data_IF_513724483238
#
_entry.id   IF_513724483238
#
_cell.length_a   1.000
_cell.length_b   1.000
_cell.length_c   1.000
_cell.angle_alpha   90.00
_cell.angle_beta   90.00
_cell.angle_gamma   90.00
#
_symmetry.space_group_name_H-M   'P 1'
#
loop_
_entity.id
_entity.type
_entity.pdbx_description
1 polymer ?
#
# COMPACT_ATOMS: atom_id res chain seq x y z
N UNK A 1 -71.89 -7.35 -23.95
CA UNK A 1 -71.33 -9.04 -22.92
C UNK A 1 -69.67 -8.00 -22.93
N UNK A 2 -69.40 -7.24 -21.70
CA UNK A 2 -68.22 -7.11 -21.29
C UNK A 2 -66.65 -7.37 -21.89
N UNK A 3 -65.89 -7.51 -22.27
CA UNK A 3 -64.41 -7.85 -22.00
C UNK A 3 -63.62 -7.26 -21.61
N UNK A 4 -63.58 -7.00 -20.24
CA UNK A 4 -62.47 -6.22 -19.80
C UNK A 4 -60.91 -6.27 -20.23
N UNK A 5 -60.41 -5.13 -20.80
CA UNK A 5 -58.99 -5.40 -21.11
C UNK A 5 -58.11 -4.84 -19.82
N UNK A 6 -57.41 -4.99 -18.80
CA UNK A 6 -56.65 -4.78 -18.37
C UNK A 6 -55.99 -3.78 -19.07
N UNK A 7 -54.76 -2.93 -19.10
CA UNK A 7 -53.39 -2.34 -18.82
C UNK A 7 -52.63 -2.70 -18.04
N UNK A 8 -51.43 -3.59 -18.61
CA UNK A 8 -50.46 -3.73 -17.91
C UNK A 8 -49.63 -2.38 -17.16
N UNK A 9 -49.03 -2.25 -16.41
CA UNK A 9 -48.16 -1.62 -15.30
C UNK A 9 -46.89 -1.74 -16.09
N UNK A 10 -46.48 -0.65 -16.73
CA UNK A 10 -45.02 -0.51 -17.05
C UNK A 10 -44.03 -0.36 -15.95
N UNK A 11 -43.75 -1.61 -15.48
CA UNK A 11 -42.39 -1.33 -14.74
C UNK A 11 -41.18 -0.94 -15.41
N UNK A 12 -41.25 0.57 -15.31
CA UNK A 12 -39.89 1.31 -15.33
C UNK A 12 -38.39 0.44 -14.17
N UNK A 13 -38.00 -0.09 -14.97
CA UNK A 13 -37.01 -1.02 -14.05
C UNK A 13 -35.92 0.58 -13.75
N UNK A 14 -35.97 1.23 -12.78
CA UNK A 14 -35.71 2.36 -12.60
C UNK A 14 -33.38 1.92 -12.25
N UNK A 15 -32.88 2.45 -12.97
CA UNK A 15 -31.82 2.38 -13.57
C UNK A 15 -30.80 3.79 -12.67
N UNK A 16 -30.86 3.07 -11.08
CA UNK A 16 -30.30 4.00 -10.26
C UNK A 16 -30.40 2.73 -8.65
N UNK A 17 -29.27 1.84 -9.21
CA UNK A 17 -28.28 1.37 -8.28
C UNK A 17 -27.67 2.41 -7.70
N UNK A 18 -28.08 3.11 -6.73
CA UNK A 18 -26.86 4.16 -5.96
C UNK A 18 -26.40 3.05 -5.42
N UNK A 19 -24.85 3.10 -5.52
CA UNK A 19 -23.52 2.23 -4.88
C UNK A 19 -23.88 2.79 -3.67
N UNK A 20 -24.73 2.19 -2.61
CA UNK A 20 -24.45 3.08 -1.35
C UNK A 20 -23.02 2.28 -0.94
N UNK A 21 -22.36 3.15 -1.01
CA UNK A 21 -20.67 3.08 -0.38
C UNK A 21 -21.09 1.97 1.55
N UNK A 22 -20.52 1.39 0.87
CA UNK A 22 -20.68 -0.02 2.51
C UNK A 22 -19.59 0.62 3.55
N UNK A 23 -19.53 1.81 3.72
CA UNK A 23 -18.74 2.62 5.18
C UNK A 23 -17.48 2.74 4.43
N UNK A 24 -16.50 2.61 6.07
CA UNK A 24 -15.09 2.77 5.71
C UNK A 24 -14.56 1.54 6.34
N UNK A 25 -13.64 1.00 5.71
CA UNK A 25 -12.75 -0.05 5.99
C UNK A 25 -11.63 0.87 6.83
N UNK A 26 -11.68 0.25 8.28
CA UNK A 26 -10.88 1.06 9.41
C UNK A 26 -9.40 -0.09 10.06
N UNK A 27 -8.52 0.16 9.05
CA UNK A 27 -6.77 -0.20 9.44
C UNK A 27 -6.53 -0.48 11.40
N UNK A 28 -6.04 -1.47 11.48
CA UNK A 28 -5.23 -1.50 13.13
C UNK A 28 -6.17 -2.16 14.28
N UNK A 29 -7.54 -2.03 13.84
CA UNK A 29 -8.23 -2.02 14.79
C UNK A 29 -8.64 -3.49 15.18
N UNK A 30 -8.77 -4.06 14.28
CA UNK A 30 -8.76 -5.64 13.73
C UNK A 30 -8.49 -6.32 12.60
N UNK A 31 -7.90 -7.41 12.22
CA UNK A 31 -7.52 -8.17 11.26
C UNK A 31 -8.31 -8.02 9.97
N UNK A 32 -8.08 -7.38 8.95
CA UNK A 32 -8.72 -7.02 7.76
C UNK A 32 -8.90 -8.23 6.82
N UNK A 33 -10.50 -8.61 6.55
CA UNK A 33 -10.67 -9.90 5.95
C UNK A 33 -10.65 -10.01 4.10
N UNK A 34 -10.85 -10.51 3.73
CA UNK A 34 -11.16 -10.47 2.29
C UNK A 34 -11.69 -9.33 1.55
N UNK A 35 -12.78 -9.92 2.21
CA UNK A 35 -14.23 -9.12 1.75
C UNK A 35 -13.80 -7.37 2.10
N UNK A 36 -13.17 -6.94 2.73
CA UNK A 36 -13.03 -5.50 3.18
C UNK A 36 -12.23 -5.62 2.43
N UNK A 37 -11.05 -5.93 2.03
CA UNK A 37 -9.89 -6.12 0.48
C UNK A 37 -10.50 -5.63 -0.76
N UNK A 38 -11.52 -6.66 -1.38
CA UNK A 38 -11.97 -6.48 -2.37
C UNK A 38 -13.32 -5.02 -2.75
N UNK A 39 -13.96 -5.30 -0.97
CA UNK A 39 -14.64 -4.00 -1.05
C UNK A 39 -13.86 -2.43 -1.32
N UNK A 40 -12.48 -2.63 -0.64
CA UNK A 40 -11.58 -1.14 -0.90
C UNK A 40 -11.16 -1.31 -2.40
N UNK A 41 -10.90 -2.61 -3.11
CA UNK A 41 -10.06 -2.50 -4.39
C UNK A 41 -11.42 -1.68 -5.55
N UNK A 42 -12.23 -2.49 -5.37
CA UNK A 42 -13.74 -1.97 -6.08
C UNK A 42 -13.87 -0.65 -5.90
N UNK A 43 -13.88 -0.23 -4.89
CA UNK A 43 -14.22 1.57 -4.71
C UNK A 43 -15.32 1.24 -3.94
N UNK A 44 -16.50 0.14 -3.43
CA UNK A 44 -16.89 0.18 -2.51
C UNK A 44 -17.14 1.22 -0.93
N UNK A 45 -15.62 0.69 -1.00
CA UNK A 45 -15.48 1.81 0.75
C UNK A 45 -14.32 2.26 0.99
N UNK A 46 -14.34 3.31 1.50
CA UNK A 46 -13.40 4.00 2.11
C UNK A 46 -12.61 3.24 2.93
N UNK A 47 -11.58 4.47 3.22
CA UNK A 47 -9.85 3.39 4.17
C UNK A 47 -9.97 4.29 5.25
N UNK A 48 -9.43 4.00 5.95
CA UNK A 48 -9.07 5.06 7.17
C UNK A 48 -7.66 3.95 8.30
N UNK A 49 -7.17 5.15 9.29
CA UNK A 49 -6.51 4.30 9.80
C UNK A 49 -7.62 4.37 11.12
N UNK A 50 -7.10 3.68 12.30
CA UNK A 50 -7.96 3.90 13.95
C UNK A 50 -7.07 5.29 14.12
N UNK A 51 -8.50 5.69 14.99
CA UNK A 51 -8.30 6.92 15.59
C UNK A 51 -7.82 6.93 17.21
N UNK A 52 -8.12 5.18 17.64
CA UNK A 52 -7.89 5.36 18.75
C UNK A 52 -6.32 5.05 19.26
N UNK A 53 -5.79 6.38 20.23
CA UNK A 53 -4.26 6.61 20.92
C UNK A 53 -3.52 5.28 21.56
N UNK A 54 -4.06 4.22 21.24
CA UNK A 54 -3.61 3.22 22.26
C UNK A 54 -3.35 2.35 20.85
N UNK A 55 -4.15 1.79 19.93
CA UNK A 55 -3.74 1.82 18.52
C UNK A 55 -2.39 2.13 17.79
N UNK A 56 -2.40 3.64 18.08
CA UNK A 56 -1.91 4.74 17.04
C UNK A 56 -0.40 4.51 17.65
N UNK A 57 0.23 4.44 19.15
CA UNK A 57 0.83 4.23 19.89
C UNK A 57 1.75 2.72 19.66
N UNK A 58 1.04 1.69 19.51
CA UNK A 58 1.33 0.51 18.93
C UNK A 58 2.00 0.45 17.74
N UNK A 59 1.94 0.93 16.60
CA UNK A 59 1.63 1.14 15.45
C UNK A 59 3.24 1.80 15.20
N UNK A 60 3.44 3.05 16.49
CA UNK A 60 5.02 3.22 16.27
C UNK A 60 5.95 3.04 16.60
N UNK A 61 6.09 2.10 17.67
CA UNK A 61 6.59 1.14 18.94
C UNK A 61 7.45 0.16 18.31
N UNK A 62 7.55 -0.12 17.19
CA UNK A 62 8.78 -1.01 16.27
C UNK A 62 9.39 -0.15 15.66
N UNK A 63 8.99 1.09 15.51
CA UNK A 63 9.95 1.79 14.77
C UNK A 63 10.80 2.61 15.69
N UNK A 64 10.16 2.97 16.80
CA UNK A 64 11.03 3.40 17.76
C UNK A 64 11.70 2.69 19.20
N UNK A 65 11.89 1.33 18.75
CA UNK A 65 12.38 -0.01 18.91
C UNK A 65 13.40 -0.24 18.24
N UNK A 66 13.34 0.13 17.08
CA UNK A 66 14.49 0.00 15.17
C UNK A 66 15.51 1.33 16.12
N UNK A 67 14.59 2.51 16.27
CA UNK A 67 15.63 3.39 16.04
C UNK A 67 16.59 3.42 17.55
N UNK A 68 16.14 2.80 18.36
CA UNK A 68 16.87 2.51 19.93
C UNK A 68 18.18 1.66 19.60
N UNK A 69 17.52 0.42 18.49
CA UNK A 69 18.66 -0.69 18.68
C UNK A 69 19.57 0.28 17.79
N UNK A 70 19.53 0.89 16.76
CA UNK A 70 20.59 1.34 15.93
C UNK A 70 21.55 2.42 16.40
N UNK A 71 20.50 3.14 17.35
CA UNK A 71 21.40 3.91 18.34
C UNK A 71 22.34 3.09 19.70
N UNK A 72 21.86 2.22 19.44
CA UNK A 72 22.80 1.18 20.36
C UNK A 72 24.02 0.42 19.59
N UNK A 73 24.58 0.89 18.22
CA UNK A 73 24.84 0.09 17.61
C UNK A 73 24.97 -1.55 17.27
N UNK A 74 23.85 -2.25 17.00
CA UNK A 74 23.10 -3.37 16.80
C UNK A 74 23.10 -3.50 15.52
N UNK A 75 23.67 -4.65 14.97
CA UNK A 75 24.03 -5.28 13.60
C UNK A 75 22.64 -5.78 13.13
N UNK A 76 21.65 -5.37 12.05
CA UNK A 76 20.49 -5.33 11.71
C UNK A 76 20.30 -5.47 10.26
N UNK A 77 19.67 -7.11 10.00
CA UNK A 77 19.67 -7.21 8.48
C UNK A 77 18.78 -6.39 7.62
N UNK A 78 19.24 -5.90 6.49
CA UNK A 78 18.46 -4.90 5.56
C UNK A 78 18.50 -3.70 6.47
N UNK A 79 19.24 -2.80 7.35
CA UNK A 79 18.92 -1.84 8.02
C UNK A 79 20.30 -1.21 8.24
N UNK A 80 21.75 -2.10 8.66
CA UNK A 80 23.00 -1.64 8.54
C UNK A 80 23.79 -2.85 7.94
N UNK A 81 23.15 -3.75 7.28
CA UNK A 81 23.80 -4.78 6.18
C UNK A 81 22.93 -4.65 5.31
N UNK A 82 23.81 -4.92 4.12
CA UNK A 82 23.50 -5.26 2.90
C UNK A 82 21.87 -6.12 2.72
N UNK A 83 21.56 -6.59 1.70
CA UNK A 83 20.32 -7.51 1.21
C UNK A 83 20.26 -9.06 0.85
N UNK A 84 19.84 -10.01 0.82
CA UNK A 84 20.51 -11.49 0.43
C UNK A 84 21.71 -11.72 0.67
N UNK A 85 22.05 -12.01 -1.01
CA UNK A 85 23.33 -12.31 -0.57
C UNK A 85 24.84 -11.68 0.18
N UNK A 86 24.62 -10.29 -0.37
CA UNK A 86 25.03 -8.90 0.69
C UNK A 86 24.84 -8.81 2.56
N UNK A 87 23.96 -9.99 2.96
CA UNK A 87 23.75 -10.30 4.17
C UNK A 87 24.83 -10.16 5.28
N UNK A 88 25.78 -10.07 5.26
CA UNK A 88 27.03 -10.82 5.64
C UNK A 88 27.76 -9.10 5.98
N UNK A 89 27.60 -8.46 4.99
CA UNK A 89 28.56 -6.94 4.52
C UNK A 89 27.54 -5.80 5.12
N UNK A 90 28.61 -5.07 6.04
CA UNK A 90 27.97 -4.08 7.04
C UNK A 90 28.23 -2.94 6.12
N UNK A 91 27.13 -2.34 6.24
CA UNK A 91 27.21 -0.77 5.59
C UNK A 91 27.70 -0.04 6.02
N UNK A 92 28.74 0.96 5.87
CA UNK A 92 28.95 2.22 6.64
C UNK A 92 27.71 3.08 7.07
N UNK A 93 28.03 3.46 8.20
CA UNK A 93 26.64 4.65 8.82
C UNK A 93 26.15 5.49 8.16
N UNK A 94 27.17 6.11 7.54
CA UNK A 94 26.84 7.25 6.56
C UNK A 94 26.20 7.07 4.83
N UNK A 95 26.06 5.46 5.17
CA UNK A 95 25.29 5.19 3.69
C UNK A 95 24.14 4.55 3.66
N UNK A 96 23.62 3.83 5.26
CA UNK A 96 22.60 3.84 6.05
C UNK A 96 21.49 4.68 5.81
N UNK A 97 21.37 6.14 5.47
CA UNK A 97 19.77 6.88 5.44
C UNK A 97 19.60 6.37 3.94
N UNK A 98 20.47 6.24 2.67
CA UNK A 98 20.16 6.13 1.36
C UNK A 98 20.03 4.93 1.06
N UNK A 99 19.98 3.66 1.87
CA UNK A 99 19.78 2.11 1.96
C UNK A 99 18.42 2.26 1.67
N UNK A 100 17.22 2.72 1.92
CA UNK A 100 15.86 2.19 1.24
C UNK A 100 15.59 3.53 0.14
N UNK A 101 16.21 4.15 -0.23
CA UNK A 101 16.44 4.19 -1.68
C UNK A 101 17.05 3.26 -2.77
N UNK A 102 18.29 3.25 -2.62
CA UNK A 102 18.78 2.44 -3.16
C UNK A 102 18.31 0.94 -3.29
N UNK A 103 17.18 0.67 -2.40
CA UNK A 103 16.78 -0.59 -2.68
C UNK A 103 15.82 -0.88 -3.58
N UNK A 104 14.68 0.29 -3.42
CA UNK A 104 13.64 0.53 -3.79
C UNK A 104 14.03 0.73 -5.46
N UNK A 105 14.79 1.49 -5.97
CA UNK A 105 15.50 1.42 -7.49
C UNK A 105 15.68 0.46 -7.52
N UNK A 106 16.58 -0.13 -7.09
CA UNK A 106 17.08 -2.08 -7.55
C UNK A 106 16.03 -2.59 -8.10
N UNK A 107 14.77 -2.89 -6.81
CA UNK A 107 13.93 -3.21 -7.27
C UNK A 107 13.11 -2.97 -8.32
N UNK A 108 13.15 -1.66 -8.77
CA UNK A 108 12.41 -1.08 -10.02
C UNK A 108 12.65 -1.87 -11.37
N UNK A 109 12.77 -3.14 -11.60
CA UNK A 109 12.62 -3.59 -12.80
C UNK A 109 12.10 -4.75 -12.92
N UNK A 110 10.45 -4.49 -12.36
CA UNK A 110 9.13 -5.35 -13.34
C UNK A 110 8.84 -5.30 -13.89
N UNK A 111 8.26 -6.18 -15.13
CA UNK A 111 8.25 -5.92 -16.39
C UNK A 111 6.49 -6.68 -16.43
N UNK A 112 6.06 -7.29 -18.39
CA UNK A 112 5.02 -7.40 -18.34
C UNK A 112 3.90 -6.58 -18.47
N UNK A 113 2.59 -7.02 -18.18
CA UNK A 113 1.63 -5.67 -18.15
C UNK A 113 1.60 -4.91 -17.04
N UNK A 114 0.51 -3.77 -16.83
CA UNK A 114 0.47 -3.55 -15.32
C UNK A 114 -0.93 -4.02 -15.10
N UNK A 115 -0.50 -3.79 -13.51
CA UNK A 115 -2.04 -4.41 -12.74
C UNK A 115 -2.65 -3.00 -12.93
N UNK A 116 -4.08 -3.14 -13.09
CA UNK A 116 -4.92 -2.53 -13.13
C UNK A 116 -5.68 -2.00 -11.74
N UNK A 117 -6.77 -0.91 -11.72
CA UNK A 117 -6.63 -0.44 -10.54
C UNK A 117 -7.17 -1.05 -10.00
N UNK A 118 -8.32 -2.31 -9.92
CA UNK A 118 -8.85 -3.31 -8.66
C UNK A 118 -7.45 -3.69 -7.74
N UNK A 119 -6.76 -4.58 -9.03
CA UNK A 119 -5.42 -5.46 -8.86
C UNK A 119 -4.61 -4.53 -8.10
N UNK A 120 -3.93 -2.86 -8.52
CA UNK A 120 -3.54 -2.58 -7.55
C UNK A 120 -3.86 -1.89 -5.87
N UNK A 121 -4.97 -1.77 -6.00
CA UNK A 121 -6.08 -1.10 -4.74
C UNK A 121 -5.40 -2.13 -4.04
N UNK A 122 -6.22 -3.44 -3.94
CA UNK A 122 -6.31 -4.98 -3.24
C UNK A 122 -4.48 -5.25 -3.10
N UNK A 123 -3.75 -5.29 -3.69
CA UNK A 123 -2.38 -5.00 -3.37
C UNK A 123 -1.73 -4.33 -2.64
N UNK A 124 -2.24 -2.83 -2.75
CA UNK A 124 -1.86 -1.67 -1.26
C UNK A 124 -2.61 -2.18 -0.03
N UNK A 125 -3.98 -2.61 -0.21
CA UNK A 125 -4.65 -2.40 0.96
C UNK A 125 -4.20 -3.64 1.66
N UNK A 126 -3.59 -5.06 1.09
CA UNK A 126 -3.03 -6.20 1.68
C UNK A 126 -2.11 -5.96 2.05
N UNK A 127 -0.85 -5.20 1.48
CA UNK A 127 0.60 -4.26 2.33
C UNK A 127 -0.04 -3.53 3.32
N UNK A 128 -0.81 -2.57 3.50
CA UNK A 128 -1.07 -1.84 4.28
C UNK A 128 -1.66 -2.89 5.79
N UNK A 129 -2.70 -4.20 5.19
CA UNK A 129 -2.93 -5.00 6.61
C UNK A 129 -2.10 -5.52 7.09
N UNK A 130 -0.76 -5.83 6.44
CA UNK A 130 0.40 -6.43 6.87
C UNK A 130 0.99 -5.43 8.41
N UNK A 131 1.38 -4.26 7.46
CA UNK A 131 2.40 -2.90 8.36
C UNK A 131 1.38 -2.73 9.47
N UNK A 132 -0.10 -2.51 9.11
CA UNK A 132 -0.95 -2.06 10.61
C UNK A 132 -0.74 -3.60 11.56
N UNK A 133 -0.21 -4.61 11.84
CA UNK A 133 0.27 -5.66 12.87
C UNK A 133 1.52 -5.06 13.32
N UNK A 134 1.96 -4.23 13.32
CA UNK A 134 2.96 -3.11 14.26
C UNK A 134 4.27 -3.98 14.39
N UNK A 135 4.54 -4.72 13.46
CA UNK A 135 5.91 -5.86 13.36
C UNK A 135 6.62 -5.68 12.27
N UNK A 136 6.59 -4.60 11.66
CA UNK A 136 7.26 -4.05 10.27
C UNK A 136 8.49 -3.22 10.37
N UNK A 137 8.32 -2.79 12.26
CA UNK A 137 8.91 -1.25 12.39
C UNK A 137 9.10 -0.16 11.29
N UNK A 138 7.83 0.35 10.74
CA UNK A 138 8.00 0.95 9.94
C UNK A 138 7.11 2.59 10.98
N UNK A 139 7.46 3.82 10.49
CA UNK A 139 6.67 4.79 11.48
C UNK A 139 5.07 4.93 10.99
N UNK A 140 4.48 5.29 11.97
CA UNK A 140 2.67 5.82 11.86
C UNK A 140 2.62 6.80 10.59
N UNK A 141 3.70 7.96 10.58
CA UNK A 141 3.79 8.55 9.20
C UNK A 141 2.77 7.53 7.97
N UNK A 142 4.39 6.87 7.56
CA UNK A 142 3.97 6.14 6.30
C UNK A 142 2.43 5.45 6.01
N UNK A 143 1.88 4.51 7.50
CA UNK A 143 1.03 4.15 7.19
C UNK A 143 0.12 5.02 7.20
N UNK A 144 0.05 6.07 7.31
CA UNK A 144 -1.42 7.52 7.17
C UNK A 144 -0.73 7.55 6.00
N UNK A 145 0.15 8.08 5.21
CA UNK A 145 0.72 8.23 3.96
C UNK A 145 -0.36 7.39 3.14
N UNK A 146 0.43 5.67 3.04
CA UNK A 146 -0.82 4.49 2.26
C UNK A 146 -1.90 4.48 2.50
N UNK A 147 -2.58 4.60 3.91
CA UNK A 147 -4.07 4.82 3.79
C UNK A 147 -4.84 6.38 2.93
N UNK A 148 -3.99 7.24 3.00
CA UNK A 148 -4.63 8.49 2.63
C UNK A 148 -4.12 8.16 0.75
N UNK A 149 -3.36 7.67 0.51
CA UNK A 149 -2.91 7.44 -1.10
C UNK A 149 -4.15 6.39 -1.69
N UNK A 150 -4.37 5.30 -0.88
CA UNK A 150 -5.31 4.70 -0.97
C UNK A 150 -6.78 5.04 -1.29
N UNK A 151 -6.98 5.40 -0.01
CA UNK A 151 -8.71 6.48 0.31
C UNK A 151 -8.53 7.06 -0.93
N UNK A 152 -7.25 8.11 -1.43
CA UNK A 152 -7.62 9.13 -2.66
C UNK A 152 -7.66 8.25 -4.08
N UNK A 153 -7.27 6.80 -4.13
CA UNK A 153 -7.48 6.32 -5.24
C UNK A 153 -5.72 6.47 -6.35
N UNK A 154 -4.93 7.03 -5.00
CA UNK A 154 -3.53 7.27 -5.86
C UNK A 154 -2.81 5.96 -5.80
N UNK A 155 -2.83 5.38 -7.14
CA UNK A 155 -2.51 3.74 -7.27
C UNK A 155 -1.15 3.82 -8.18
N UNK A 156 0.31 3.12 -7.77
CA UNK A 156 1.07 2.79 -8.17
C UNK A 156 1.31 1.96 -9.63
N UNK A 157 1.61 2.49 -10.44
CA UNK A 157 1.80 1.65 -11.64
C UNK A 157 2.63 0.55 -11.88
N UNK A 158 2.15 -0.72 -11.00
CA UNK A 158 2.56 -1.95 -10.59
C UNK A 158 2.94 -2.56 -12.15
N UNK A 159 3.95 -3.48 -12.71
CA UNK A 159 4.07 -4.60 -13.45
C UNK A 159 3.86 -5.58 -12.74
N UNK A 160 3.31 -6.29 -13.48
CA UNK A 160 2.78 -8.09 -13.26
C UNK A 160 3.82 -9.17 -12.79
N UNK A 161 5.13 -8.83 -13.92
CA UNK A 161 6.32 -9.65 -13.72
C UNK A 161 7.76 -9.43 -12.84
N UNK A 162 8.36 -9.88 -12.45
CA UNK A 162 9.82 -10.11 -11.47
C UNK A 162 9.69 -10.42 -9.90
N UNK A 163 8.49 -11.17 -9.80
CA UNK A 163 8.62 -11.77 -8.17
C UNK A 163 8.68 -13.21 -8.44
N UNK A 164 9.25 -14.01 -7.77
CA UNK A 164 9.39 -15.29 -7.94
C UNK A 164 8.86 -15.88 -6.38
N UNK A 165 7.51 -15.01 -6.13
CA UNK A 165 6.85 -15.59 -5.10
C UNK A 165 6.91 -16.63 -3.35
N UNK A 166 8.57 -16.58 -3.70
CA UNK A 166 9.05 -17.19 -2.11
C UNK A 166 8.89 -16.67 -0.74
N UNK A 167 9.57 -15.33 -0.95
CA UNK A 167 10.01 -14.81 0.37
C UNK A 167 9.57 -12.88 0.61
N UNK A 168 9.06 -12.84 -0.92
CA UNK A 168 8.78 -11.49 -0.81
C UNK A 168 8.04 -11.17 -2.30
N UNK A 169 7.47 -10.33 -2.74
CA UNK A 169 6.85 -9.69 -4.08
C UNK A 169 7.85 -8.59 -3.82
N UNK A 170 9.47 -8.32 -4.14
CA UNK A 170 10.20 -7.41 -3.67
C UNK A 170 9.82 -6.18 -4.90
N UNK A 171 9.98 -6.76 -5.88
CA UNK A 171 9.95 -5.73 -6.96
C UNK A 171 8.60 -5.23 -7.76
N UNK A 172 7.40 -5.94 -7.47
CA UNK A 172 6.39 -5.38 -8.00
C UNK A 172 5.90 -4.02 -6.30
N UNK A 173 6.03 -4.70 -4.84
CA UNK A 173 5.94 -4.11 -3.75
C UNK A 173 7.12 -2.89 -3.83
N UNK A 174 8.15 -2.59 -4.53
CA UNK A 174 9.04 -1.42 -5.06
C UNK A 174 8.21 -0.61 -5.68
N UNK A 175 7.48 -0.35 -6.31
CA UNK A 175 6.61 0.62 -7.10
C UNK A 175 5.75 1.02 -5.74
N UNK A 176 5.40 0.63 -5.05
CA UNK A 176 4.47 1.30 -3.60
C UNK A 176 5.85 2.21 -2.85
N UNK A 177 6.53 1.76 -2.72
CA UNK A 177 7.60 2.64 -2.28
C UNK A 177 7.96 3.44 -3.01
N UNK A 178 8.25 3.11 -3.98
CA UNK A 178 8.44 4.42 -4.97
C UNK A 178 7.40 5.25 -4.89
N UNK A 179 6.33 5.25 -4.94
CA UNK A 179 4.99 6.16 -4.85
C UNK A 179 5.13 7.02 -3.60
N UNK A 180 5.52 6.94 -2.37
CA UNK A 180 5.90 6.90 -0.75
C UNK A 180 6.58 8.20 -1.01
N UNK A 181 7.89 8.00 -1.97
CA UNK A 181 8.78 8.85 -2.05
C UNK A 181 8.89 9.79 -3.65
N UNK A 182 7.65 9.86 -4.20
CA UNK A 182 6.93 10.35 -5.57
C UNK A 182 8.00 10.26 -6.55
N UNK A 183 8.53 8.94 -6.70
CA UNK A 183 9.21 8.14 -8.03
C UNK A 183 8.25 7.42 -8.73
N UNK A 184 8.23 7.03 -10.07
CA UNK A 184 7.63 6.43 -10.98
C UNK A 184 6.41 6.83 -11.14
N UNK A 185 5.36 6.22 -12.01
CA UNK A 185 4.19 6.84 -12.15
C UNK A 185 2.92 6.19 -11.53
N UNK A 186 1.74 6.49 -11.40
CA UNK A 186 0.50 6.14 -10.45
C UNK A 186 -0.36 6.18 -11.32
N UNK A 187 -2.08 6.19 -11.31
CA UNK A 187 -3.48 6.10 -11.36
C UNK A 187 -3.74 7.45 -10.85
N UNK A 188 -4.12 8.14 -11.49
CA UNK A 188 -5.21 9.29 -10.44
C UNK A 188 -5.94 9.64 -11.37
N UNK A 189 -7.31 10.05 -10.69
CA UNK A 189 -8.48 10.15 -11.47
C UNK A 189 -8.71 9.86 -12.99
N UNK A 190 -7.79 8.63 -13.18
CA UNK A 190 -8.11 7.81 -14.61
C UNK A 190 -7.28 8.10 -15.44
N UNK A 191 -5.70 8.77 -14.80
CA UNK A 191 -4.71 9.31 -15.77
C UNK A 191 -3.54 8.20 -15.21
N UNK A 192 -2.66 7.64 -15.77
CA UNK A 192 -1.23 7.44 -15.55
C UNK A 192 -0.84 9.14 -15.57
N UNK A 193 0.17 9.44 -14.05
CA UNK A 193 0.74 10.70 -14.23
C UNK A 193 1.68 10.31 -13.50
N UNK A 194 3.45 11.59 -13.06
CA UNK A 194 4.23 10.92 -12.08
C UNK A 194 3.77 11.08 -10.78
N UNK A 195 4.23 10.57 -9.90
CA UNK A 195 3.95 9.99 -8.65
C UNK A 195 4.15 11.83 -7.97
N UNK A 196 5.26 12.33 -8.22
CA UNK A 196 5.90 13.82 -7.96
C UNK A 196 4.60 14.55 -7.90
N UNK A 197 3.84 14.61 -9.10
CA UNK A 197 3.24 15.78 -9.65
C UNK A 197 1.36 15.75 -8.91
N UNK A 198 1.63 14.26 -8.50
CA UNK A 198 0.09 14.22 -7.91
C UNK A 198 0.37 13.93 -6.25
N UNK A 199 1.63 14.17 -5.92
CA UNK A 199 1.46 14.41 -4.57
C UNK A 199 1.96 15.81 -4.51
N UNK A 200 2.61 16.67 -5.42
CA UNK A 200 2.12 18.05 -5.25
C UNK A 200 0.91 18.70 -5.03
N UNK A 201 0.03 18.35 -6.11
CA UNK A 201 -1.16 18.79 -6.45
C UNK A 201 -2.38 18.31 -5.00
N UNK A 202 -1.74 17.12 -4.35
CA UNK A 202 -2.43 17.08 -2.93
C UNK A 202 -1.72 17.30 -1.48
N UNK A 203 -0.98 18.37 -2.05
CA UNK A 203 -0.23 18.79 -1.20
C UNK A 203 0.28 17.88 0.45
N UNK A 204 1.25 17.47 -0.79
CA UNK A 204 1.81 15.97 0.06
C UNK A 204 3.37 16.00 -0.87
N UNK A 205 4.49 16.40 0.55
CA UNK A 205 5.81 16.39 0.17
C UNK A 205 6.00 14.99 0.38
N UNK A 206 7.01 14.66 -0.67
CA UNK A 206 7.37 12.89 -0.42
C UNK A 206 7.97 12.23 0.53
N UNK A 207 8.23 11.24 0.74
CA UNK A 207 8.43 10.82 2.39
C UNK A 207 10.09 10.38 2.13
N UNK A 208 10.56 11.25 3.24
CA UNK A 208 12.33 10.67 2.99
C UNK A 208 11.96 8.96 3.71
N UNK A 209 12.22 8.17 3.43
CA UNK A 209 11.94 6.89 4.46
C UNK A 209 13.16 6.62 5.08
N UNK A 210 12.65 6.12 6.71
CA UNK A 210 13.55 5.74 7.68
C UNK A 210 14.57 4.25 7.11
N UNK A 211 15.56 4.23 7.78
CA UNK A 211 16.06 2.86 7.31
C UNK A 211 15.19 1.81 7.89
N UNK A 212 15.17 0.70 6.92
CA UNK A 212 14.00 -0.45 7.34
C UNK A 212 12.78 -0.57 6.30
N UNK A 213 11.95 1.18 6.22
CA UNK A 213 11.00 1.16 5.96
C UNK A 213 10.67 0.49 3.93
N UNK A 214 11.52 1.05 3.39
CA UNK A 214 11.50 0.44 2.24
C UNK A 214 11.29 -0.90 1.97
N UNK A 215 12.30 -1.63 2.85
CA UNK A 215 12.16 -2.92 2.88
C UNK A 215 11.15 -3.76 3.72
N UNK A 216 10.35 -3.10 4.66
CA UNK A 216 9.07 -3.36 5.34
C UNK A 216 7.94 -3.31 4.08
N UNK A 217 8.00 -2.19 3.41
CA UNK A 217 6.97 -1.72 2.62
C UNK A 217 7.15 -2.85 1.19
N UNK A 218 8.19 -3.46 0.31
CA UNK A 218 8.77 -4.29 -0.28
C UNK A 218 8.26 -5.89 0.01
N UNK A 219 9.08 -5.84 1.63
CA UNK A 219 9.22 -7.57 1.93
C UNK A 219 7.79 -7.98 2.11
N UNK A 220 7.16 -9.01 1.88
CA UNK A 220 5.78 -9.31 1.74
C UNK A 220 5.08 -10.10 0.58
N UNK A 221 4.05 -11.35 0.86
CA UNK A 221 3.13 -11.75 -0.42
C UNK A 221 2.17 -10.89 -0.43
N UNK A 222 2.23 -9.49 -0.55
CA UNK A 222 0.48 -8.92 -0.91
C UNK A 222 0.38 -8.88 -1.94
N UNK A 223 1.53 -9.21 -3.10
CA UNK A 223 1.02 -8.96 -4.56
C UNK A 223 -0.06 -10.39 -4.70
N UNK A 224 0.52 -11.52 -4.45
CA UNK A 224 0.10 -12.95 -4.49
C UNK A 224 -1.07 -13.06 -3.52
N UNK A 225 -1.57 -12.20 -2.22
CA UNK A 225 -2.44 -12.49 -1.62
C UNK A 225 -4.09 -11.43 -2.13
N UNK A 226 -3.31 -10.32 -2.73
CA UNK A 226 -4.23 -9.49 -3.30
C UNK A 226 -4.94 -9.44 -4.77
N UNK A 227 -4.62 -10.93 -5.25
CA UNK A 227 -4.79 -11.12 -6.34
C UNK A 227 -5.75 -12.57 -6.26
N UNK A 228 -5.55 -13.17 -5.17
CA UNK A 228 -6.09 -14.26 -5.08
C UNK A 228 -8.18 -14.19 -4.37
#
# INVERSE_FOLDING_TARGET
>A
MTFGTTPAASTSVNKAEQEQSLGQVVFGGAPIGVRQILDIAEGRAGVALSSDPQVREALGAGARLLAERLAAGDRIYGVTTGFGESCLTTVPDAEVPSLPLNLLRFHGCGTGRIFDEVEAAAIVAARLASLVSGWSGVRVELIERLVLLLDRRVLPQIPAEGSVGASGDLTPLSYIAALLVGERECSFEGRVRTASEVLDELGLAPLTLAPKESLAVMNGTSVMTGLV
#
